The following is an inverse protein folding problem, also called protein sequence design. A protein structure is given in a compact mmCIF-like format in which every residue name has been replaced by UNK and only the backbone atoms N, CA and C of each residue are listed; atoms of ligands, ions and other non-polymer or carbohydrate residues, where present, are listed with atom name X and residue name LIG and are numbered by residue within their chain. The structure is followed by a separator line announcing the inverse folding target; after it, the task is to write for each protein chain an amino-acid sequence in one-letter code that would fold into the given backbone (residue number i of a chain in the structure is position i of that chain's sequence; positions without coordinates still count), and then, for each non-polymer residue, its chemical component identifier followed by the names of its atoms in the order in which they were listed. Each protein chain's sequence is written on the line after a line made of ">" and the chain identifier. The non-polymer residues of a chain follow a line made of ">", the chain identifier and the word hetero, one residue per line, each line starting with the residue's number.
data_IF_593243853908
#
_entry.id   IF_593243853908
#
_cell.length_a   1.000
_cell.length_b   1.000
_cell.length_c   1.000
_cell.angle_alpha   90.00
_cell.angle_beta   90.00
_cell.angle_gamma   90.00
#
_symmetry.space_group_name_H-M   'P 1'
#
loop_
_entity.id
_entity.type
_entity.pdbx_description
1 polymer ?
#
# COMPACT_ATOMS: atom_id res chain seq x y z
N UNK A 1 -20.05 2.25 -2.92
CA UNK A 1 -21.33 2.67 -3.65
C UNK A 1 -21.30 2.32 -5.48
N UNK A 2 -21.83 1.32 -6.21
CA UNK A 2 -21.50 1.36 -7.35
C UNK A 2 -21.19 2.68 -8.13
N UNK A 3 -20.65 3.22 -8.82
CA UNK A 3 -20.60 4.47 -9.99
C UNK A 3 -21.06 3.77 -10.67
N UNK A 4 -21.82 5.63 -11.01
CA UNK A 4 -23.15 5.62 -11.68
C UNK A 4 -22.49 5.38 -13.35
N UNK A 5 -23.08 4.54 -13.81
CA UNK A 5 -23.36 3.94 -15.77
C UNK A 5 -22.56 5.14 -16.34
N UNK A 6 -24.41 5.96 -16.41
CA UNK A 6 -24.04 7.40 -16.98
C UNK A 6 -23.16 7.99 -17.34
N UNK A 7 -22.29 8.45 -16.14
CA UNK A 7 -21.07 9.16 -16.20
C UNK A 7 -20.13 8.33 -16.62
N UNK A 8 -20.00 7.03 -16.93
CA UNK A 8 -19.12 6.37 -17.67
C UNK A 8 -18.98 6.69 -18.97
N UNK A 9 -20.75 6.37 -19.73
CA UNK A 9 -21.10 6.60 -20.99
C UNK A 9 -20.72 7.49 -21.69
N UNK A 10 -20.55 8.71 -20.83
CA UNK A 10 -20.21 10.37 -21.88
C UNK A 10 -18.72 10.30 -22.19
N UNK A 11 -17.89 9.30 -21.52
CA UNK A 11 -16.84 9.24 -22.45
C UNK A 11 -16.63 8.32 -23.59
N UNK A 12 -17.79 7.42 -23.91
CA UNK A 12 -17.35 7.08 -24.97
C UNK A 12 -17.07 7.85 -26.28
N UNK A 13 -17.68 8.88 -26.43
CA UNK A 13 -17.48 9.67 -27.41
C UNK A 13 -16.25 10.13 -27.58
N UNK A 14 -14.98 9.69 -26.67
CA UNK A 14 -13.77 9.81 -26.98
C UNK A 14 -13.14 8.55 -26.61
N UNK A 15 -13.10 7.74 -27.91
CA UNK A 15 -13.20 6.53 -27.67
C UNK A 15 -11.11 5.79 -27.28
N UNK A 16 -10.28 6.82 -27.33
CA UNK A 16 -9.10 6.56 -27.44
C UNK A 16 -8.30 7.59 -26.44
N UNK A 17 -7.20 7.04 -25.76
CA UNK A 17 -5.92 8.16 -24.52
C UNK A 17 -6.64 9.39 -25.24
N UNK A 18 -5.79 8.90 -26.73
CA UNK A 18 -5.58 10.32 -27.25
C UNK A 18 -6.59 11.32 -27.88
N UNK A 19 -7.94 11.06 -28.06
CA UNK A 19 -8.78 11.48 -28.05
C UNK A 19 -9.36 12.22 -26.54
N UNK A 20 -9.42 11.30 -25.65
CA UNK A 20 -9.80 11.62 -24.23
C UNK A 20 -8.97 13.18 -23.82
N UNK A 21 -7.09 13.49 -23.81
CA UNK A 21 -6.03 14.36 -23.88
C UNK A 21 -6.55 15.11 -24.77
N UNK A 22 -6.61 15.34 -25.90
CA UNK A 22 -6.99 16.08 -26.56
C UNK A 22 -8.15 16.90 -25.87
N UNK A 23 -9.48 16.49 -25.86
CA UNK A 23 -10.58 17.09 -25.44
C UNK A 23 -10.83 17.55 -23.94
N UNK A 24 -9.77 17.19 -23.46
CA UNK A 24 -9.05 17.98 -22.01
C UNK A 24 -7.82 18.58 -21.82
N UNK A 25 -7.28 18.99 -23.19
CA UNK A 25 -5.88 19.79 -23.34
C UNK A 25 -5.28 18.93 -22.43
N UNK A 26 -4.49 17.76 -22.13
CA UNK A 26 -3.75 17.25 -20.83
C UNK A 26 -4.19 17.55 -19.94
N UNK A 27 -5.78 17.03 -19.82
CA UNK A 27 -6.07 17.44 -17.96
C UNK A 27 -6.96 18.57 -17.43
N UNK A 28 -5.84 19.39 -18.30
CA UNK A 28 -6.25 21.12 -17.84
C UNK A 28 -7.74 21.56 -17.96
N UNK A 29 -8.62 20.83 -19.05
CA UNK A 29 -10.14 21.44 -19.03
C UNK A 29 -10.88 20.00 -18.80
N UNK A 30 -12.16 19.96 -18.21
CA UNK A 30 -13.04 19.18 -18.07
C UNK A 30 -14.16 19.31 -19.21
N UNK A 31 -14.70 18.90 -20.07
CA UNK A 31 -15.52 19.16 -21.38
C UNK A 31 -17.16 19.06 -20.45
N UNK A 32 -17.04 18.38 -19.27
CA UNK A 32 -18.28 18.58 -18.27
C UNK A 32 -18.89 19.38 -18.08
N UNK A 33 -17.52 20.38 -17.49
CA UNK A 33 -17.19 21.70 -16.77
C UNK A 33 -16.91 21.72 -15.19
N UNK A 34 -18.09 21.35 -14.46
CA UNK A 34 -17.94 21.63 -12.77
C UNK A 34 -19.10 20.70 -12.09
N UNK A 35 -18.68 19.76 -10.93
CA UNK A 35 -19.52 18.89 -10.77
C UNK A 35 -20.59 19.93 -9.59
N UNK A 36 -21.80 19.44 -8.65
CA UNK A 36 -22.85 19.95 -7.84
C UNK A 36 -21.94 20.75 -7.03
N UNK A 37 -20.69 19.74 -6.38
CA UNK A 37 -20.04 20.67 -5.28
C UNK A 37 -18.67 21.85 -6.10
N UNK A 38 -18.58 22.18 -6.61
CA UNK A 38 -17.90 22.79 -7.80
C UNK A 38 -16.65 22.14 -8.41
N UNK A 39 -16.08 21.06 -8.04
CA UNK A 39 -15.03 20.29 -8.48
C UNK A 39 -14.99 20.43 -9.90
N UNK A 40 -14.05 20.68 -10.44
CA UNK A 40 -13.95 20.20 -12.12
C UNK A 40 -13.92 18.73 -12.11
N UNK A 41 -15.15 18.68 -13.27
CA UNK A 41 -15.85 17.37 -13.52
C UNK A 41 -14.73 16.10 -14.48
N UNK A 42 -14.58 15.56 -13.88
CA UNK A 42 -13.33 14.16 -14.72
C UNK A 42 -14.36 13.28 -14.41
N UNK A 43 -15.05 12.66 -13.63
CA UNK A 43 -16.06 11.25 -13.19
C UNK A 43 -15.84 10.62 -14.23
N UNK A 44 -15.51 9.20 -14.29
CA UNK A 44 -15.61 7.93 -15.14
C UNK A 44 -14.56 8.13 -16.45
N UNK A 45 -13.43 9.09 -16.17
CA UNK A 45 -12.50 8.92 -17.31
C UNK A 45 -11.79 7.95 -17.62
N UNK A 46 -11.44 7.77 -18.70
CA UNK A 46 -10.86 6.55 -19.04
C UNK A 46 -9.18 6.51 -19.64
N UNK A 47 -8.39 7.04 -18.49
CA UNK A 47 -7.34 7.00 -18.75
C UNK A 47 -6.00 5.36 -19.46
N UNK A 48 -6.68 5.05 -20.36
CA UNK A 48 -6.00 3.48 -20.83
C UNK A 48 -5.56 3.62 -22.20
N UNK A 49 -3.93 3.18 -21.92
CA UNK A 49 -3.20 2.97 -23.12
C UNK A 49 -3.86 1.97 -23.91
N UNK A 50 -3.08 1.97 -25.25
CA UNK A 50 -3.69 0.92 -26.41
C UNK A 50 -2.81 -0.18 -25.78
N UNK A 51 -3.85 -1.47 -26.13
CA UNK A 51 -3.24 -1.89 -25.55
C UNK A 51 -2.03 -2.85 -26.02
N UNK A 52 -0.74 -3.04 -25.61
CA UNK A 52 0.67 -3.83 -26.29
C UNK A 52 0.48 -5.10 -26.51
N UNK A 53 0.82 -5.39 -27.63
CA UNK A 53 1.28 -7.03 -28.10
C UNK A 53 2.33 -7.93 -27.50
N UNK A 54 1.55 -8.57 -26.66
CA UNK A 54 2.94 -9.69 -25.91
C UNK A 54 3.87 -10.87 -27.05
N UNK A 55 2.97 -10.95 -28.36
CA UNK A 55 3.57 -11.52 -29.21
C UNK A 55 4.44 -10.63 -30.16
N UNK A 56 4.95 -9.31 -30.00
CA UNK A 56 5.58 -8.68 -31.26
C UNK A 56 7.42 -9.19 -31.26
N UNK A 57 7.41 -9.38 -32.47
CA UNK A 57 8.96 -9.16 -32.66
C UNK A 57 9.89 -8.77 -32.34
N UNK A 58 9.64 -7.07 -31.33
CA UNK A 58 10.40 -6.31 -30.77
C UNK A 58 10.26 -6.66 -29.19
N UNK A 59 11.04 -6.86 -28.54
CA UNK A 59 11.13 -7.28 -26.91
C UNK A 59 10.57 -5.93 -26.34
N UNK A 60 10.84 -4.86 -26.86
CA UNK A 60 10.26 -3.37 -26.33
C UNK A 60 8.53 -3.42 -26.54
N UNK A 61 7.86 -3.76 -27.56
CA UNK A 61 6.48 -3.43 -27.79
C UNK A 61 5.51 -4.98 -27.41
N UNK A 62 6.54 -5.75 -26.41
CA UNK A 62 5.78 -7.18 -25.72
C UNK A 62 5.16 -6.28 -24.29
N UNK A 63 5.61 -5.46 -24.01
CA UNK A 63 5.22 -4.99 -22.94
C UNK A 63 4.45 -3.46 -22.51
N UNK A 64 4.17 -3.12 -21.50
CA UNK A 64 3.21 -1.90 -21.55
C UNK A 64 3.83 -0.87 -21.24
N UNK A 65 3.59 0.42 -22.27
CA UNK A 65 4.70 1.02 -22.41
C UNK A 65 3.83 2.40 -21.19
N UNK A 66 4.38 2.56 -20.44
CA UNK A 66 4.18 4.00 -19.47
C UNK A 66 3.32 5.24 -20.41
N UNK A 67 2.21 5.67 -20.50
CA UNK A 67 1.90 6.50 -20.78
C UNK A 67 2.24 8.18 -20.13
N UNK A 68 2.80 8.80 -20.29
CA UNK A 68 3.70 10.07 -19.92
C UNK A 68 2.60 11.20 -20.21
N UNK A 69 1.73 11.86 -19.22
CA UNK A 69 0.72 13.20 -19.89
C UNK A 69 1.32 14.27 -19.07
N UNK A 70 1.66 14.93 -20.07
CA UNK A 70 2.65 16.15 -19.70
C UNK A 70 1.64 17.03 -19.35
N UNK A 71 1.46 17.23 -18.04
CA UNK A 71 0.39 18.38 -17.65
C UNK A 71 1.09 19.74 -17.71
N UNK A 72 -0.12 20.63 -17.61
CA UNK A 72 0.81 22.30 -17.97
C UNK A 72 0.45 22.76 -16.73
N UNK A 73 -0.19 22.43 -15.46
CA UNK A 73 -0.34 22.79 -14.14
C UNK A 73 -0.56 21.81 -13.26
N UNK A 74 -0.58 22.35 -12.22
CA UNK A 74 -0.94 20.96 -10.99
C UNK A 74 -2.50 21.09 -10.87
N UNK A 75 -3.06 20.11 -10.70
CA UNK A 75 -4.47 19.80 -10.47
C UNK A 75 -5.04 20.06 -8.81
N UNK A 76 -6.23 21.39 -8.91
CA UNK A 76 -6.61 21.09 -7.36
C UNK A 76 -8.43 21.19 -7.62
N UNK A 77 -8.98 20.83 -6.76
CA UNK A 77 -10.39 20.80 -6.79
C UNK A 77 -11.27 19.96 -7.84
N UNK A 78 -10.35 18.55 -7.85
CA UNK A 78 -11.38 18.03 -9.51
C UNK A 78 -11.23 16.26 -8.60
N UNK A 79 -12.71 16.24 -9.50
CA UNK A 79 -13.48 14.50 -9.28
C UNK A 79 -13.20 14.10 -10.27
N UNK A 80 -12.19 12.90 -9.89
CA UNK A 80 -11.83 11.44 -10.98
C UNK A 80 -12.73 10.30 -10.40
N UNK A 81 -13.63 10.19 -9.52
CA UNK A 81 -14.87 9.22 -9.20
C UNK A 81 -14.99 8.29 -9.99
N UNK A 82 -14.66 6.87 -10.39
CA UNK A 82 -14.62 6.23 -11.14
C UNK A 82 -13.90 5.76 -12.48
N UNK A 83 -13.12 6.80 -12.58
CA UNK A 83 -11.92 6.60 -13.28
C UNK A 83 -11.44 4.97 -13.13
N UNK A 84 -10.30 5.06 -14.78
CA UNK A 84 -9.44 4.20 -15.06
C UNK A 84 -8.12 4.73 -14.98
N UNK A 85 -7.16 4.34 -14.18
CA UNK A 85 -5.51 5.07 -14.66
C UNK A 85 -4.43 3.81 -14.65
N UNK A 86 -4.17 3.65 -15.93
CA UNK A 86 -3.69 2.25 -16.29
C UNK A 86 -2.20 3.03 -17.15
N UNK A 87 -1.06 2.48 -16.12
CA UNK A 87 0.44 2.40 -16.73
C UNK A 87 0.31 4.06 -17.41
N UNK A 88 -0.42 4.61 -16.10
CA UNK A 88 -0.09 6.39 -16.18
C UNK A 88 0.85 7.01 -15.34
N UNK A 89 1.52 8.00 -15.97
CA UNK A 89 2.66 9.13 -15.08
C UNK A 89 1.86 10.43 -15.45
N UNK A 90 1.72 11.58 -14.57
CA UNK A 90 1.60 12.58 -14.44
C UNK A 90 3.43 13.46 -14.38
N UNK A 91 3.22 14.13 -15.19
CA UNK A 91 4.63 15.10 -15.58
C UNK A 91 4.53 16.13 -16.13
N UNK A 92 5.08 17.24 -15.32
CA UNK A 92 5.49 18.82 -15.59
C UNK A 92 5.95 18.77 -17.19
N UNK A 93 6.21 19.95 -17.89
CA UNK A 93 7.32 20.52 -18.75
C UNK A 93 9.04 19.89 -18.23
N UNK A 94 8.87 20.86 -17.56
CA UNK A 94 10.54 20.64 -16.98
C UNK A 94 10.62 19.54 -16.46
N UNK A 95 10.00 18.05 -16.02
CA UNK A 95 10.27 16.79 -15.72
C UNK A 95 9.56 16.57 -14.62
N UNK A 96 9.28 17.79 -13.53
CA UNK A 96 9.02 17.45 -12.04
C UNK A 96 7.22 16.79 -12.06
N UNK A 97 7.68 16.61 -10.99
CA UNK A 97 6.37 15.70 -10.35
C UNK A 97 5.23 16.71 -10.57
N UNK A 98 4.04 16.20 -10.86
CA UNK A 98 2.28 16.44 -10.40
C UNK A 98 2.04 16.79 -9.42
N UNK A 99 1.65 17.97 -8.94
CA UNK A 99 1.29 17.59 -7.58
C UNK A 99 -0.66 17.79 -7.85
N UNK A 100 -1.68 16.67 -7.23
CA UNK A 100 -2.76 16.35 -7.34
C UNK A 100 -3.28 16.93 -5.81
N UNK A 101 -3.84 17.98 -5.33
CA UNK A 101 -4.44 18.86 -4.61
C UNK A 101 -6.32 19.11 -4.52
N UNK A 102 -6.74 18.32 -3.22
CA UNK A 102 -8.16 18.06 -2.43
C UNK A 102 -9.15 16.93 -4.34
N UNK A 103 -8.38 16.24 -4.17
CA UNK A 103 -8.75 15.13 -5.62
C UNK A 103 -9.48 13.97 -5.06
N UNK A 104 -10.97 13.55 -5.75
CA UNK A 104 -11.45 12.29 -5.32
C UNK A 104 -11.01 11.56 -6.76
N UNK A 105 -11.42 9.90 -5.99
CA UNK A 105 -11.17 8.94 -6.71
C UNK A 105 -11.34 7.86 -6.25
N UNK A 106 -13.07 8.29 -5.75
CA UNK A 106 -14.08 7.51 -5.02
C UNK A 106 -14.06 6.15 -6.23
N UNK A 107 -13.99 5.06 -6.28
CA UNK A 107 -14.51 3.81 -6.95
C UNK A 107 -13.57 3.47 -7.71
N UNK A 108 -12.30 4.29 -8.18
CA UNK A 108 -11.59 4.60 -9.05
C UNK A 108 -10.59 3.04 -9.13
N UNK A 109 -10.08 2.75 -10.52
CA UNK A 109 -8.98 1.26 -10.43
C UNK A 109 -7.44 2.47 -11.14
N UNK A 110 -6.80 2.07 -10.51
CA UNK A 110 -5.50 2.05 -10.82
C UNK A 110 -4.45 0.62 -10.99
N UNK A 111 -3.98 0.55 -12.16
CA UNK A 111 -3.32 -0.87 -12.65
C UNK A 111 -1.81 -0.29 -13.59
N UNK A 112 -0.71 -0.34 -12.63
CA UNK A 112 0.69 -0.31 -12.77
C UNK A 112 1.30 -1.65 -12.74
N UNK A 113 1.77 -1.94 -14.49
CA UNK A 113 2.31 -3.07 -14.68
C UNK A 113 3.96 -3.03 -14.03
N UNK A 114 4.33 -1.96 -14.64
CA UNK A 114 5.77 -1.64 -13.68
C UNK A 114 6.14 -0.87 -12.55
N UNK A 115 5.03 -0.29 -11.79
CA UNK A 115 5.11 0.35 -10.53
C UNK A 115 5.66 1.95 -11.10
N UNK A 116 5.35 2.59 -11.78
CA UNK A 116 5.69 4.11 -11.69
C UNK A 116 5.13 4.57 -11.06
N UNK A 117 5.13 5.83 -10.74
CA UNK A 117 5.07 6.32 -9.62
C UNK A 117 4.11 7.77 -10.50
N UNK A 118 2.91 7.86 -9.72
CA UNK A 118 1.69 8.76 -10.64
C UNK A 118 2.30 10.13 -10.82
N UNK A 119 1.70 10.26 -9.24
CA UNK A 119 1.66 11.94 -8.52
C UNK A 119 2.27 12.19 -7.23
N UNK A 120 2.57 13.53 -6.56
CA UNK A 120 2.22 13.60 -5.49
C UNK A 120 0.73 13.82 -5.07
N UNK A 121 -0.01 13.30 -4.16
CA UNK A 121 -1.17 14.05 -4.12
C UNK A 121 -1.28 14.25 -2.37
N UNK A 122 -1.79 15.47 -2.79
CA UNK A 122 -2.67 16.55 -0.96
C UNK A 122 -3.77 16.17 -0.82
N UNK A 123 -4.64 16.06 0.04
CA UNK A 123 -5.93 15.95 0.61
C UNK A 123 -7.02 15.08 -0.48
N UNK A 124 -5.96 13.81 -0.91
CA UNK A 124 -6.89 12.74 -2.10
C UNK A 124 -8.21 11.96 -1.09
N UNK A 125 -8.67 11.90 -1.81
CA UNK A 125 -10.13 10.66 -1.32
C UNK A 125 -10.03 8.94 -2.26
N UNK A 126 -9.41 8.18 -1.96
CA UNK A 126 -9.28 6.93 -2.31
C UNK A 126 -10.86 5.88 -1.97
N UNK A 127 -11.39 6.61 -1.51
CA UNK A 127 -12.82 5.70 -1.31
C UNK A 127 -12.99 4.68 -2.22
N UNK A 128 -13.44 2.80 -1.60
CA UNK A 128 -13.30 1.92 -2.50
C UNK A 128 -12.52 2.09 -3.98
N UNK A 129 -11.69 2.20 -4.18
CA UNK A 129 -10.44 2.27 -5.00
C UNK A 129 -10.02 0.86 -4.94
N UNK A 130 -9.85 0.43 -6.50
CA UNK A 130 -8.97 -1.01 -6.93
C UNK A 130 -7.53 -0.25 -7.17
N UNK A 131 -6.31 -1.07 -6.34
CA UNK A 131 -4.99 -0.71 -6.61
C UNK A 131 -4.55 -2.01 -7.04
N UNK A 132 -3.55 -2.54 -8.36
CA UNK A 132 -2.64 -3.09 -8.86
C UNK A 132 -1.35 -2.71 -9.08
N UNK A 133 -0.79 -2.76 -8.16
CA UNK A 133 0.90 -2.38 -8.18
C UNK A 133 0.90 -1.23 -9.11
N UNK A 134 0.36 -0.09 -8.32
CA UNK A 134 0.55 1.12 -8.77
C UNK A 134 0.96 2.00 -7.52
N UNK A 135 1.83 3.19 -7.69
CA UNK A 135 2.75 3.50 -6.49
C UNK A 135 2.41 5.24 -6.44
N UNK A 136 2.49 6.08 -5.85
CA UNK A 136 2.72 7.73 -5.60
C UNK A 136 4.12 7.85 -5.16
N UNK A 137 4.31 9.37 -5.96
CA UNK A 137 5.53 10.02 -5.41
C UNK A 137 5.79 9.97 -3.86
N UNK A 138 4.44 11.18 -3.54
CA UNK A 138 4.37 11.69 -1.80
C UNK A 138 2.74 11.68 -1.81
N UNK A 139 2.74 11.49 -0.81
CA UNK A 139 1.28 11.69 -0.21
C UNK A 139 1.62 11.78 1.46
N UNK A 140 -0.40 13.55 1.39
CA UNK A 140 -0.07 14.18 2.30
C UNK A 140 -1.67 14.60 2.50
N UNK A 141 -2.25 14.28 3.49
CA UNK A 141 -3.69 13.99 4.33
C UNK A 141 -4.69 13.39 3.63
N UNK A 142 -4.16 12.48 3.03
CA UNK A 142 -5.04 11.44 2.03
C UNK A 142 -5.64 9.80 3.36
N UNK A 143 -6.68 10.17 2.39
CA UNK A 143 -7.67 8.91 2.91
C UNK A 143 -7.80 7.84 1.94
N UNK A 144 -7.55 6.62 2.36
CA UNK A 144 -7.46 4.87 1.78
C UNK A 144 -8.36 4.32 2.46
N UNK A 145 -10.00 4.34 2.21
CA UNK A 145 -10.93 3.47 3.01
C UNK A 145 -11.74 2.98 1.81
N UNK A 146 -12.46 1.69 2.18
CA UNK A 146 -12.98 0.93 2.23
C UNK A 146 -12.11 -0.03 1.25
N UNK A 147 -10.85 -0.30 1.29
CA UNK A 147 -9.81 -1.03 0.54
C UNK A 147 -10.43 -2.46 0.52
N UNK A 148 -10.26 -3.35 -0.45
CA UNK A 148 -10.76 -4.36 -0.61
C UNK A 148 -9.58 -5.49 -0.99
N UNK A 149 -9.94 -6.89 -0.78
CA UNK A 149 -8.76 -7.85 -0.74
C UNK A 149 -8.04 -7.98 -1.95
N UNK A 150 -8.38 -7.49 -3.47
CA UNK A 150 -8.27 -7.51 -4.48
C UNK A 150 -7.03 -6.81 -4.67
N UNK A 151 -6.76 -5.44 -3.83
CA UNK A 151 -6.44 -4.72 -4.26
C UNK A 151 -4.72 -4.35 -3.45
N UNK A 152 -4.11 -4.12 -3.74
CA UNK A 152 -2.47 -3.96 -3.81
C UNK A 152 -1.87 -2.69 -4.02
N UNK A 153 -1.56 -2.32 -3.04
CA UNK A 153 -1.22 -0.85 -2.76
C UNK A 153 0.40 -0.89 -2.31
N UNK A 154 0.64 0.02 -3.12
CA UNK A 154 2.18 -0.18 -3.58
C UNK A 154 3.46 1.24 -3.02
N UNK A 155 3.37 1.33 -2.35
CA UNK A 155 4.49 2.95 -1.70
C UNK A 155 5.77 2.96 -2.06
N UNK A 156 6.37 2.93 -2.80
CA UNK A 156 7.32 2.91 -2.98
C UNK A 156 8.58 3.93 -2.90
N UNK A 157 8.51 5.13 -2.87
CA UNK A 157 8.81 6.00 -2.79
C UNK A 157 8.10 7.22 -1.98
N UNK A 158 9.29 8.35 -1.78
CA UNK A 158 8.39 9.62 -0.89
C UNK A 158 7.96 10.02 0.43
N UNK A 159 7.78 10.78 1.21
CA UNK A 159 7.14 11.01 2.10
C UNK A 159 5.56 10.43 2.29
N UNK A 160 4.92 9.72 3.05
CA UNK A 160 4.01 9.06 3.49
C UNK A 160 2.97 9.58 4.77
N UNK A 161 3.04 11.11 4.71
CA UNK A 161 2.30 11.97 5.67
C UNK A 161 0.99 11.74 6.08
N UNK A 162 0.50 11.70 7.21
CA UNK A 162 -1.23 12.24 7.99
C UNK A 162 -1.85 11.31 7.03
N UNK A 163 -1.48 10.12 6.33
CA UNK A 163 -2.63 9.49 5.72
C UNK A 163 -3.58 8.28 6.47
N UNK A 164 -4.65 8.29 6.53
CA UNK A 164 -5.43 6.82 6.72
C UNK A 164 -5.52 5.79 5.55
N UNK A 165 -5.24 4.59 5.83
CA UNK A 165 -5.45 3.18 5.26
C UNK A 165 -6.49 2.39 6.05
N UNK A 166 -7.63 2.51 5.68
CA UNK A 166 -8.94 1.32 5.96
C UNK A 166 -9.36 0.22 4.99
N UNK A 167 -8.96 -0.51 5.48
CA UNK A 167 -9.95 -2.29 4.92
C UNK A 167 -8.88 -3.12 4.84
N UNK A 168 -8.77 -3.64 3.92
CA UNK A 168 -7.71 -4.79 3.78
C UNK A 168 -6.90 -4.87 2.56
N UNK A 169 -5.40 -4.98 2.81
CA UNK A 169 -4.49 -4.51 2.19
C UNK A 169 -4.02 -5.90 1.57
N UNK A 170 -3.90 -6.41 0.34
CA UNK A 170 -3.50 -7.84 0.48
C UNK A 170 -2.23 -7.54 -0.65
N UNK A 171 -0.92 -8.13 0.00
CA UNK A 171 0.25 -8.43 -0.51
C UNK A 171 0.96 -6.91 -0.95
N UNK A 172 0.49 -6.02 -0.09
CA UNK A 172 1.07 -4.37 -0.30
C UNK A 172 2.73 -4.34 -0.29
N UNK A 173 3.22 -3.50 -0.45
CA UNK A 173 4.98 -3.09 -0.51
C UNK A 173 4.71 -1.88 0.07
N UNK A 174 5.80 -1.86 0.79
CA UNK A 174 5.64 -0.19 1.86
C UNK A 174 7.51 -0.37 2.14
N UNK A 175 8.18 0.46 1.06
CA UNK A 175 9.55 0.96 1.03
C UNK A 175 9.61 2.07 1.71
N UNK A 176 8.80 2.74 2.21
CA UNK A 176 8.51 4.05 2.59
C UNK A 176 8.70 4.93 3.89
N UNK A 177 8.95 6.08 4.60
CA UNK A 177 8.14 6.30 5.67
C UNK A 177 6.79 6.55 5.72
N UNK A 178 6.46 6.15 7.17
CA UNK A 178 4.96 6.61 7.12
C UNK A 178 5.30 7.44 8.39
N UNK A 179 4.38 8.13 8.85
CA UNK A 179 4.24 9.45 9.68
C UNK A 179 3.14 10.37 9.66
N UNK A 180 2.61 10.28 11.58
CA UNK A 180 1.35 10.44 11.70
C UNK A 180 0.47 9.64 11.17
N UNK A 181 0.54 8.54 10.35
CA UNK A 181 -0.62 7.31 9.66
C UNK A 181 -1.15 6.80 10.85
N UNK A 182 -2.74 6.70 10.43
CA UNK A 182 -3.44 5.90 10.85
C UNK A 182 -3.84 4.44 9.89
N UNK A 183 -4.03 3.40 10.27
CA UNK A 183 -4.02 1.84 9.79
C UNK A 183 -5.35 1.41 10.55
N UNK A 184 -6.08 1.13 10.01
CA UNK A 184 -7.46 0.02 10.03
C UNK A 184 -7.79 -1.47 9.49
N UNK A 185 -7.78 -2.01 9.86
CA UNK A 185 -8.53 -3.13 9.02
C UNK A 185 -7.36 -4.54 9.15
N UNK A 186 -7.00 -4.48 8.44
CA UNK A 186 -5.97 -6.02 8.12
C UNK A 186 -5.14 -5.89 6.67
N UNK A 187 -3.95 -5.85 7.32
CA UNK A 187 -2.55 -6.11 6.37
C UNK A 187 -2.23 -7.72 5.71
N UNK A 188 -2.43 -7.92 5.26
CA UNK A 188 -2.11 -9.57 4.80
C UNK A 188 -0.86 -9.57 3.65
N UNK A 189 -0.14 -10.77 4.15
CA UNK A 189 1.28 -10.83 3.44
C UNK A 189 2.03 -9.37 2.91
N UNK A 190 1.83 -8.56 3.92
CA UNK A 190 2.27 -6.80 3.46
C UNK A 190 3.91 -6.95 3.51
N UNK A 191 4.58 -6.48 3.06
CA UNK A 191 6.13 -6.49 2.74
C UNK A 191 6.64 -4.90 2.84
N UNK A 192 7.31 -4.89 4.31
CA UNK A 192 7.87 -3.64 4.91
C UNK A 192 9.82 -3.35 4.39
N UNK A 193 10.17 -2.79 2.92
CA UNK A 193 11.74 -3.53 2.69
C UNK A 193 12.00 -2.52 1.97
N UNK A 194 13.30 -2.62 2.49
CA UNK A 194 14.32 -1.35 1.05
C UNK A 194 15.34 -1.85 1.38
N UNK A 195 15.97 -2.28 0.18
CA UNK A 195 16.88 -3.34 -0.73
C UNK A 195 18.18 -2.73 -0.34
N UNK A 196 18.37 -1.18 -0.50
CA UNK A 196 20.16 -0.24 -0.29
C UNK A 196 19.86 0.94 0.77
N UNK A 197 19.18 1.01 1.88
CA UNK A 197 19.33 1.68 2.98
C UNK A 197 20.38 1.58 3.95
N UNK A 198 21.17 2.50 4.09
CA UNK A 198 22.20 2.14 5.45
C UNK A 198 21.64 2.16 6.72
N UNK A 199 20.55 3.31 6.81
CA UNK A 199 19.68 3.40 7.70
C UNK A 199 18.25 2.49 7.91
N UNK A 200 17.85 2.28 8.99
CA UNK A 200 16.80 1.50 8.88
C UNK A 200 15.51 3.02 8.74
N UNK A 201 14.22 2.69 7.84
CA UNK A 201 13.30 3.16 7.73
C UNK A 201 12.56 3.74 8.79
N UNK A 202 12.51 4.45 9.54
CA UNK A 202 11.59 4.65 10.74
C UNK A 202 9.79 5.16 10.12
N UNK A 203 9.47 4.88 10.86
CA UNK A 203 7.96 4.60 11.17
C UNK A 203 7.57 5.78 12.17
N UNK A 204 7.13 6.73 12.15
CA UNK A 204 6.86 7.95 12.89
C UNK A 204 5.18 8.26 13.62
N UNK A 205 5.13 7.94 14.81
CA UNK A 205 3.79 8.32 15.47
C UNK A 205 2.75 7.78 14.58
N UNK A 206 2.99 6.20 14.25
CA UNK A 206 1.75 5.55 13.27
C UNK A 206 1.25 4.49 14.33
N UNK A 207 -0.54 5.01 13.97
CA UNK A 207 -1.40 4.38 14.74
C UNK A 207 -1.83 3.03 13.72
N UNK A 208 -1.38 1.71 14.31
CA UNK A 208 -2.32 0.54 14.02
C UNK A 208 -2.76 0.13 15.36
N UNK A 209 -3.19 0.16 16.41
CA UNK A 209 -4.22 -0.20 17.15
C UNK A 209 -5.54 -0.83 17.05
N UNK A 210 -6.24 -0.56 15.86
CA UNK A 210 -7.62 -1.08 14.74
C UNK A 210 -6.78 -2.08 13.68
N UNK A 211 -5.74 -2.45 13.86
CA UNK A 211 -5.19 -3.35 12.61
C UNK A 211 -4.53 -4.76 13.01
N UNK A 212 -4.50 -5.65 12.12
CA UNK A 212 -4.15 -7.04 12.07
C UNK A 212 -2.98 -7.02 11.11
N UNK A 213 -2.12 -7.52 11.35
CA UNK A 213 -0.70 -8.23 10.42
C UNK A 213 -0.53 -9.45 9.92
N UNK A 214 -0.86 -10.36 9.52
CA UNK A 214 -1.46 -11.00 9.27
C UNK A 214 0.31 -11.85 8.22
N UNK A 215 0.74 -12.42 8.38
CA UNK A 215 1.95 -12.85 7.78
C UNK A 215 2.77 -11.95 7.14
N UNK A 216 2.97 -10.65 7.85
CA UNK A 216 3.34 -9.18 6.88
C UNK A 216 5.51 -9.60 7.44
N UNK A 217 6.05 -8.99 6.79
CA UNK A 217 7.86 -9.14 7.15
C UNK A 217 8.01 -7.47 6.97
N UNK A 218 9.35 -7.33 7.91
CA UNK A 218 9.87 -5.93 7.78
C UNK A 218 11.16 -6.66 7.91
N UNK A 219 12.08 -5.74 6.67
CA UNK A 219 13.37 -5.64 6.44
C UNK A 219 13.92 -4.10 6.26
N UNK A 220 15.00 -3.82 7.07
CA UNK A 220 15.13 -2.50 7.01
C UNK A 220 14.49 -1.24 7.50
N UNK A 221 13.44 -1.40 8.27
CA UNK A 221 12.46 -0.39 8.57
C UNK A 221 12.78 -0.47 10.67
N UNK A 222 12.40 0.57 10.67
CA UNK A 222 12.51 1.08 12.67
C UNK A 222 10.95 1.11 12.93
N UNK A 223 10.46 0.05 13.57
CA UNK A 223 8.91 0.33 14.49
C UNK A 223 8.83 0.63 15.64
N UNK A 224 10.21 1.10 16.02
CA UNK A 224 10.41 1.49 17.67
C UNK A 224 9.08 2.49 18.22
N UNK A 225 8.31 3.28 17.00
CA UNK A 225 7.12 3.81 17.67
C UNK A 225 5.34 3.41 16.81
N UNK A 226 5.82 2.26 16.27
CA UNK A 226 4.01 1.62 15.70
C UNK A 226 3.60 0.94 16.98
N UNK A 227 2.20 1.44 16.84
CA UNK A 227 1.40 1.28 17.75
C UNK A 227 0.93 0.12 17.41
N UNK A 228 0.72 -1.10 17.88
CA UNK A 228 -0.66 -2.08 17.49
C UNK A 228 -1.47 -2.73 18.27
N UNK A 229 -2.29 -3.20 17.87
CA UNK A 229 -3.86 -3.64 18.23
C UNK A 229 -3.32 -5.00 19.25
N UNK A 230 -3.53 -5.48 19.95
CA UNK A 230 -3.52 -6.81 21.36
C UNK A 230 -3.38 -7.85 20.68
N UNK A 231 -3.63 -8.20 19.33
CA UNK A 231 -3.54 -9.82 18.71
C UNK A 231 -2.02 -9.54 17.48
N UNK A 232 -1.56 -8.41 17.68
CA UNK A 232 -0.21 -8.09 17.29
C UNK A 232 0.76 -6.95 17.87
N UNK A 233 2.08 -8.77 17.99
CA UNK A 233 3.14 -8.08 18.77
C UNK A 233 4.50 -7.65 17.88
N UNK A 234 4.89 -6.92 17.88
CA UNK A 234 5.78 -5.86 16.92
C UNK A 234 7.15 -6.49 17.98
N UNK A 235 8.29 -6.98 17.86
CA UNK A 235 9.73 -7.38 18.43
C UNK A 235 10.83 -7.10 17.76
N UNK A 236 11.29 -6.38 18.44
CA UNK A 236 12.99 -6.63 18.36
C UNK A 236 13.79 -7.86 18.43
N UNK A 237 14.57 -8.32 17.23
CA UNK A 237 14.57 -9.36 17.27
C UNK A 237 16.28 -9.33 17.32
N UNK A 238 16.51 -9.44 18.65
CA UNK A 238 17.82 -9.80 19.77
C UNK A 238 17.97 -10.97 20.11
N UNK A 239 19.15 -11.25 20.39
CA UNK A 239 19.60 -12.72 20.93
C UNK A 239 19.17 -12.62 22.81
N UNK A 240 19.00 -11.60 23.36
CA UNK A 240 18.26 -11.73 24.93
C UNK A 240 16.61 -12.15 24.38
N UNK A 241 16.15 -11.18 23.56
CA UNK A 241 14.71 -11.93 22.81
C UNK A 241 14.47 -13.25 22.66
N UNK A 242 15.49 -13.76 21.87
CA UNK A 242 15.71 -14.62 21.13
C UNK A 242 15.23 -16.26 22.31
N UNK A 243 16.79 -15.84 23.03
CA UNK A 243 16.93 -16.94 23.81
C UNK A 243 15.84 -17.33 24.82
N UNK A 244 15.19 -16.13 25.80
CA UNK A 244 14.33 -16.00 26.53
C UNK A 244 12.90 -16.87 25.76
N UNK A 245 12.55 -16.54 24.15
CA UNK A 245 11.34 -17.73 23.54
C UNK A 245 12.01 -18.70 23.36
N UNK A 246 13.23 -18.95 23.21
CA UNK A 246 13.57 -20.61 22.96
C UNK A 246 13.63 -21.29 24.21
N UNK A 247 13.44 -20.40 25.47
CA UNK A 247 13.66 -21.35 27.03
C UNK A 247 11.66 -21.36 27.19
N UNK A 248 11.06 -20.34 26.85
CA UNK A 248 9.67 -20.84 26.99
C UNK A 248 9.30 -21.64 25.88
N UNK A 249 9.37 -22.02 24.79
CA UNK A 249 9.07 -22.72 23.39
C UNK A 249 9.23 -24.40 24.48
N UNK A 250 10.52 -24.52 24.93
CA UNK A 250 11.04 -25.61 25.20
C UNK A 250 10.27 -25.98 26.48
N UNK A 251 10.03 -25.04 27.27
CA UNK A 251 8.87 -25.38 28.44
C UNK A 251 7.29 -25.83 28.69
N UNK A 252 6.94 -25.69 27.33
CA UNK A 252 5.57 -25.75 26.99
C UNK A 252 5.27 -26.92 27.25
N UNK A 253 4.60 -27.73 28.10
CA UNK A 253 4.22 -28.64 28.19
C UNK A 253 3.56 -29.68 27.30
N UNK A 254 3.03 -29.25 26.25
CA UNK A 254 2.47 -30.38 25.32
C UNK A 254 2.86 -29.71 23.79
N UNK A 255 3.95 -28.67 23.99
CA UNK A 255 3.86 -28.46 22.22
C UNK A 255 5.25 -28.20 21.94
N UNK A 256 6.32 -28.28 22.91
CA UNK A 256 7.83 -27.76 22.96
C UNK A 256 8.58 -27.73 21.66
N UNK A 257 8.12 -29.38 21.18
CA UNK A 257 9.03 -29.26 19.73
C UNK A 257 8.55 -28.39 18.50
N UNK A 258 7.28 -28.50 18.71
CA UNK A 258 6.67 -27.45 17.47
C UNK A 258 6.78 -26.19 17.52
N UNK A 259 6.90 -25.93 18.92
CA UNK A 259 6.93 -24.43 19.04
C UNK A 259 8.64 -23.95 18.79
N UNK A 260 9.78 -24.81 19.61
CA UNK A 260 10.95 -24.54 19.38
C UNK A 260 11.63 -24.88 17.76
N UNK A 261 10.91 -25.48 17.00
CA UNK A 261 10.98 -25.33 15.34
C UNK A 261 10.54 -23.89 15.00
N UNK A 262 9.43 -23.25 15.25
CA UNK A 262 8.97 -22.30 14.84
C UNK A 262 10.00 -20.96 15.08
N UNK A 263 10.19 -21.09 16.65
CA UNK A 263 10.88 -20.10 17.24
C UNK A 263 12.47 -19.98 16.85
N UNK A 264 13.02 -21.01 16.10
CA UNK A 264 13.94 -20.69 15.81
C UNK A 264 14.04 -20.49 14.32
N UNK A 265 12.77 -20.77 13.13
CA UNK A 265 12.62 -19.99 12.26
C UNK A 265 12.38 -18.97 11.93
N UNK A 266 11.56 -18.25 12.95
CA UNK A 266 11.46 -16.90 12.75
C UNK A 266 11.87 -15.87 13.32
N UNK A 267 12.48 -16.45 14.84
CA UNK A 267 12.72 -15.10 15.77
C UNK A 267 13.98 -15.17 15.85
N UNK A 268 14.82 -15.95 15.18
CA UNK A 268 16.42 -15.87 14.63
C UNK A 268 17.18 -14.26 14.53
N UNK A 269 18.12 -13.67 15.39
CA UNK A 269 18.32 -12.32 14.93
C UNK A 269 19.21 -12.18 13.80
N UNK A 270 18.59 -10.90 12.80
CA UNK A 270 19.60 -10.81 11.57
C UNK A 270 19.47 -9.44 11.66
N UNK A 271 20.74 -9.15 10.79
CA UNK A 271 20.99 -7.91 10.66
C UNK A 271 19.86 -7.04 10.02
N UNK A 272 19.64 -7.64 8.86
CA UNK A 272 18.75 -6.92 8.11
C UNK A 272 17.04 -7.41 7.74
N UNK A 273 16.60 -7.60 9.33
CA UNK A 273 15.42 -7.93 9.71
C UNK A 273 15.44 -8.09 10.83
N UNK A 274 15.18 -6.71 11.33
CA UNK A 274 15.76 -5.81 12.55
C UNK A 274 14.52 -6.12 13.46
N UNK A 275 13.23 -6.23 13.10
CA UNK A 275 11.72 -6.34 13.85
C UNK A 275 11.27 -7.80 13.28
N UNK A 276 10.70 -8.51 13.63
CA UNK A 276 9.68 -9.39 13.30
C UNK A 276 7.86 -9.16 14.01
N UNK A 277 7.08 -9.49 13.01
CA UNK A 277 5.25 -8.80 13.41
C UNK A 277 4.79 -10.47 13.86
N UNK A 278 4.74 -10.67 14.94
CA UNK A 278 3.80 -11.87 15.19
C UNK A 278 2.44 -11.91 15.52
N UNK A 279 1.43 -11.97 14.48
CA UNK A 279 -0.20 -12.01 14.94
C UNK A 279 -0.51 -13.60 15.21
N UNK A 280 -1.84 -12.98 16.33
CA UNK A 280 -2.17 -14.82 16.40
C UNK A 280 -2.24 -15.38 15.60
N UNK A 281 -2.83 -15.08 14.82
CA UNK A 281 -3.54 -15.71 12.97
C UNK A 281 -2.29 -16.20 12.29
N UNK A 282 -1.04 -15.83 12.70
CA UNK A 282 0.11 -15.85 11.54
C UNK A 282 0.24 -17.41 11.12
N UNK A 283 0.36 -18.09 11.91
CA UNK A 283 1.16 -19.72 11.37
C UNK A 283 -0.65 -20.04 11.43
N UNK A 284 -1.97 -19.72 11.79
CA UNK A 284 -3.09 -20.67 10.76
C UNK A 284 -2.97 -20.29 9.97
N UNK A 285 -2.20 -18.91 9.42
CA UNK A 285 -2.18 -18.93 7.57
C UNK A 285 -1.16 -19.48 7.20
N UNK A 286 -0.26 -19.48 7.80
CA UNK A 286 0.93 -20.74 6.75
C UNK A 286 0.20 -21.97 6.97
N UNK A 287 -1.45 -22.32 7.24
CA UNK A 287 -1.92 -24.05 7.89
C UNK A 287 -1.47 -25.02 8.51
N UNK A 288 -0.88 -23.88 10.03
CA UNK A 288 -0.76 -24.82 11.34
C UNK A 288 -2.41 -24.89 11.99
N UNK A 289 -1.89 -25.66 12.83
CA UNK A 289 -3.23 -25.64 14.16
C UNK A 289 -3.23 -24.61 14.20
N UNK A 290 -4.60 -23.88 14.95
CA UNK A 290 -5.31 -22.72 15.40
C UNK A 290 -3.75 -22.57 17.32
N UNK A 291 -4.31 -23.98 17.57
CA UNK A 291 -3.69 -24.07 18.88
C UNK A 291 -2.22 -23.97 19.09
N UNK A 292 -1.26 -24.03 17.93
CA UNK A 292 0.03 -24.03 17.58
C UNK A 292 0.40 -21.92 17.31
N UNK A 293 -0.87 -21.80 16.98
CA UNK A 293 -0.85 -20.35 16.45
C UNK A 293 -0.79 -19.13 18.15
N UNK A 294 -1.79 -19.42 18.46
CA UNK A 294 -1.60 -19.13 19.54
C UNK A 294 -1.00 -19.30 20.76
N UNK A 295 -0.34 -20.39 20.57
CA UNK A 295 1.01 -20.76 21.78
C UNK A 295 2.20 -19.93 21.73
N UNK A 296 2.44 -19.86 20.26
CA UNK A 296 3.24 -19.58 19.45
C UNK A 296 3.33 -17.85 19.64
N UNK A 297 2.39 -17.15 19.42
CA UNK A 297 2.09 -15.90 19.84
C UNK A 297 1.82 -15.40 21.01
N UNK A 298 1.78 -16.46 22.45
CA UNK A 298 1.79 -16.27 23.49
C UNK A 298 3.29 -16.44 23.95
N UNK A 299 3.98 -17.35 23.36
CA UNK A 299 5.33 -17.27 23.84
C UNK A 299 5.97 -15.97 23.59
N UNK A 300 5.98 -15.10 22.40
CA UNK A 300 6.36 -14.25 21.88
C UNK A 300 6.46 -13.12 22.82
N UNK A 301 4.89 -12.99 22.99
CA UNK A 301 4.46 -12.04 24.25
C UNK A 301 5.08 -11.89 25.43
N UNK A 302 4.98 -13.39 26.03
CA UNK A 302 5.97 -13.27 27.56
C UNK A 302 7.41 -13.25 26.88
N UNK A 303 8.28 -13.54 26.08
CA UNK A 303 9.19 -13.36 25.67
C UNK A 303 9.69 -11.80 25.65
N UNK A 304 9.09 -11.14 25.54
CA UNK A 304 8.78 -9.46 24.96
C UNK A 304 9.31 -8.78 26.33
N UNK A 305 7.62 -9.41 27.34
CA UNK A 305 7.63 -8.65 28.46
C UNK A 305 8.88 -9.28 29.17
N UNK A 306 9.39 -10.13 29.27
CA UNK A 306 11.03 -10.48 29.97
C UNK A 306 11.78 -9.69 29.09
N UNK A 307 12.39 -9.08 28.06
CA UNK A 307 13.17 -8.57 27.68
C UNK A 307 13.47 -7.25 27.48
N UNK A 308 12.15 -6.74 28.17
CA UNK A 308 11.23 -5.63 27.53
C UNK A 308 12.13 -5.17 26.03
N UNK A 309 11.52 -5.54 25.32
CA UNK A 309 12.05 -5.87 23.96
C UNK A 309 10.81 -5.01 23.10
#
# INVERSE_FOLDING_TARGET
>A
MAFPRKLKQRWEVYPTLKDVLKATDNLSVSPFGKTEEGLTDFRGIQLVPPKHNPNARKLEDRFPKVEKIICKEDFKNADFSGSLWFDIKLERADGENVTLENVRFAGSKFDGYYSHWFATVIGGNFDNCVFKGFSFFDLKDCQFTNIKKSSRLDLNTGLVENCLFEGYIYKGMFYTTLKNCKIVGTLYDCRFAVTSSEEPIKYENVDATEANFVICSVWHHDFSELKTSPNTCVVKLTDAFFEAALSLAKAHPTMAEALEKEVKMWLKPHSTKPYDIVDIDNLTALKAPEELSKAYYEVVVKAKEITKA
#
